data_IF_406644208223
#
_entry.id   IF_406644208223
#
_cell.length_a   1.000
_cell.length_b   1.000
_cell.length_c   1.000
_cell.angle_alpha   90.00
_cell.angle_beta   90.00
_cell.angle_gamma   90.00
#
_symmetry.space_group_name_H-M   'P 1'
#
loop_
_entity.id
_entity.type
_entity.pdbx_description
1 polymer ?
#
# COMPACT_ATOMS: atom_id res chain seq x y z
N UNK A 1 -15.47 -51.38 -6.01
CA UNK A 1 -15.49 -50.13 -6.96
C UNK A 1 -14.89 -50.66 -8.40
N UNK A 2 -15.62 -50.01 -9.86
CA UNK A 2 -15.60 -50.65 -11.14
C UNK A 2 -13.90 -49.59 -11.56
N UNK A 3 -14.06 -49.92 -12.53
CA UNK A 3 -12.77 -48.84 -13.56
C UNK A 3 -13.56 -47.58 -13.50
N UNK A 4 -14.47 -47.36 -13.81
CA UNK A 4 -15.14 -46.05 -14.28
C UNK A 4 -15.38 -45.25 -12.94
N UNK A 5 -15.59 -45.58 -11.79
CA UNK A 5 -15.50 -44.97 -10.64
C UNK A 5 -14.19 -44.40 -10.34
N UNK A 6 -12.79 -45.39 -10.41
CA UNK A 6 -11.56 -45.08 -10.15
C UNK A 6 -10.93 -43.88 -11.19
N UNK A 7 -11.64 -44.20 -12.53
CA UNK A 7 -11.43 -42.75 -13.17
C UNK A 7 -12.19 -41.79 -13.14
N UNK A 8 -13.38 -41.42 -12.69
CA UNK A 8 -14.34 -40.93 -12.04
C UNK A 8 -13.47 -39.91 -11.02
N UNK A 9 -12.81 -40.28 -10.02
CA UNK A 9 -11.77 -39.82 -8.75
C UNK A 9 -10.57 -39.14 -9.28
N UNK A 10 -9.86 -39.74 -10.30
CA UNK A 10 -8.14 -39.58 -10.47
C UNK A 10 -8.86 -38.15 -11.86
N UNK A 11 -9.59 -38.23 -12.04
CA UNK A 11 -10.62 -36.87 -12.94
C UNK A 11 -10.85 -35.71 -12.07
N UNK A 12 -11.35 -35.89 -11.15
CA UNK A 12 -11.83 -34.43 -10.00
C UNK A 12 -10.33 -34.59 -9.32
N UNK A 13 -10.07 -35.30 -8.61
CA UNK A 13 -8.34 -35.32 -7.88
C UNK A 13 -7.41 -34.16 -8.95
N UNK A 14 -7.35 -34.28 -10.10
CA UNK A 14 -6.72 -33.28 -11.54
C UNK A 14 -6.81 -32.33 -11.20
N UNK A 15 -8.25 -31.99 -11.74
CA UNK A 15 -9.40 -31.10 -11.78
C UNK A 15 -9.01 -30.07 -10.38
N UNK A 16 -8.80 -30.46 -9.13
CA UNK A 16 -8.67 -29.84 -7.90
C UNK A 16 -7.56 -29.38 -7.40
N UNK A 17 -6.58 -30.39 -8.01
CA UNK A 17 -4.69 -29.58 -8.31
C UNK A 17 -4.77 -28.72 -9.11
N UNK A 18 -5.33 -28.88 -10.28
CA UNK A 18 -5.20 -27.71 -11.38
C UNK A 18 -6.00 -26.07 -11.14
N UNK A 19 -6.91 -26.28 -9.97
CA UNK A 19 -7.58 -25.32 -9.40
C UNK A 19 -6.78 -25.04 -8.76
N UNK A 20 -6.39 -25.25 -7.21
CA UNK A 20 -5.34 -24.92 -6.68
C UNK A 20 -4.27 -24.14 -7.25
N UNK A 21 -3.05 -24.77 -7.98
CA UNK A 21 -2.13 -24.16 -8.73
C UNK A 21 -2.69 -22.80 -9.61
N UNK A 22 -4.20 -22.63 -10.65
CA UNK A 22 -4.49 -21.08 -11.30
C UNK A 22 -5.21 -20.27 -9.97
N UNK A 23 -5.68 -20.43 -8.51
CA UNK A 23 -5.86 -19.83 -7.36
C UNK A 23 -4.24 -19.27 -7.03
N UNK A 24 -3.28 -20.60 -6.48
CA UNK A 24 -2.37 -20.04 -5.95
C UNK A 24 -1.52 -19.29 -7.22
N UNK A 25 -1.24 -19.50 -8.64
CA UNK A 25 -0.39 -18.66 -8.99
C UNK A 25 -1.21 -17.19 -8.85
N UNK A 26 -2.58 -17.00 -9.55
CA UNK A 26 -2.90 -15.63 -9.44
C UNK A 26 -2.66 -14.95 -8.13
N UNK A 27 -2.75 -15.48 -7.19
CA UNK A 27 -2.48 -15.43 -5.37
C UNK A 27 -0.78 -14.33 -5.29
N UNK A 28 -0.14 -15.29 -5.86
CA UNK A 28 1.26 -15.37 -6.19
C UNK A 28 1.48 -13.88 -6.80
N UNK A 29 0.77 -13.44 -8.20
CA UNK A 29 0.73 -12.34 -9.23
C UNK A 29 0.31 -11.48 -8.20
N UNK A 30 -0.98 -10.88 -7.71
CA UNK A 30 -1.63 -10.37 -7.07
C UNK A 30 -0.86 -9.51 -5.97
N UNK A 31 0.25 -10.24 -5.17
CA UNK A 31 1.02 -10.44 -4.11
C UNK A 31 2.10 -9.84 -4.81
N UNK A 32 2.80 -9.89 -5.95
CA UNK A 32 4.09 -9.69 -6.65
C UNK A 32 3.91 -8.68 -6.80
N UNK A 33 2.74 -7.67 -7.47
CA UNK A 33 2.32 -6.48 -7.54
C UNK A 33 1.98 -5.69 -6.93
N UNK A 34 1.15 -5.91 -5.60
CA UNK A 34 1.47 -4.99 -4.15
C UNK A 34 2.54 -4.59 -3.77
N UNK A 35 3.53 -5.58 -3.71
CA UNK A 35 4.95 -5.76 -3.07
C UNK A 35 5.80 -4.64 -4.09
N UNK A 36 5.49 -4.67 -5.06
CA UNK A 36 6.14 -3.70 -5.84
C UNK A 36 5.73 -2.56 -5.98
N UNK A 37 4.22 -2.30 -6.40
CA UNK A 37 3.29 -1.19 -5.86
C UNK A 37 3.91 -0.34 -4.75
N UNK A 38 3.82 -0.77 -3.09
CA UNK A 38 4.44 0.12 -2.14
C UNK A 38 5.18 0.62 -1.98
N UNK A 39 6.81 0.33 -2.32
CA UNK A 39 7.33 1.13 -2.32
C UNK A 39 7.08 2.39 -3.41
N UNK A 40 6.67 2.34 -4.06
CA UNK A 40 6.55 3.82 -5.38
C UNK A 40 5.63 4.46 -4.61
N UNK A 41 4.37 3.92 -3.59
CA UNK A 41 3.23 4.46 -3.17
C UNK A 41 4.03 5.21 -2.11
N UNK A 42 4.50 4.62 -1.15
CA UNK A 42 5.49 5.16 0.35
C UNK A 42 6.20 6.36 -0.40
N UNK A 43 7.25 6.30 -1.62
CA UNK A 43 8.10 7.38 -1.58
C UNK A 43 7.19 8.29 -2.02
N UNK A 44 5.53 8.26 -3.14
CA UNK A 44 5.32 9.07 -3.44
C UNK A 44 4.30 10.29 -2.14
N UNK A 45 4.13 9.48 -1.27
CA UNK A 45 3.42 9.75 0.21
C UNK A 45 4.26 10.82 0.91
N UNK A 46 5.32 10.09 0.83
CA UNK A 46 6.33 10.95 1.25
C UNK A 46 6.80 12.40 0.84
N UNK A 47 7.27 12.32 -0.14
CA UNK A 47 7.20 13.52 -1.29
C UNK A 47 6.09 14.36 -0.77
N UNK A 48 5.01 13.95 -1.34
CA UNK A 48 3.70 14.84 -0.65
C UNK A 48 3.92 15.42 0.34
N UNK A 49 4.09 15.01 1.53
CA UNK A 49 4.13 15.33 2.81
C UNK A 49 4.70 15.91 3.01
N UNK A 50 6.03 16.38 2.20
CA UNK A 50 7.27 16.67 2.55
C UNK A 50 7.19 18.14 1.67
N UNK A 51 6.26 18.27 0.93
CA UNK A 51 5.75 19.53 0.19
C UNK A 51 4.64 20.22 1.41
N UNK A 52 4.41 19.90 2.20
CA UNK A 52 3.07 20.26 2.88
C UNK A 52 3.80 21.29 4.29
N UNK A 53 3.25 21.93 4.41
CA UNK A 53 3.92 23.03 5.48
C UNK A 53 3.25 22.57 7.00
N UNK A 54 4.21 22.40 7.71
CA UNK A 54 3.41 22.06 9.25
C UNK A 54 2.55 22.68 9.47
N UNK A 55 2.16 24.27 9.18
CA UNK A 55 1.39 24.95 9.27
C UNK A 55 -0.35 24.59 9.56
N UNK A 56 -0.15 23.54 7.98
CA UNK A 56 -1.35 22.93 7.68
C UNK A 56 -2.22 21.75 8.82
N UNK A 57 -1.45 21.64 9.85
CA UNK A 57 -1.62 20.91 11.04
C UNK A 57 -3.00 21.34 11.82
N UNK A 58 -2.50 22.77 12.01
CA UNK A 58 -3.29 23.78 12.58
C UNK A 58 -4.66 24.11 12.29
N UNK A 59 -4.80 23.49 10.94
CA UNK A 59 -6.23 23.55 9.86
C UNK A 59 -6.57 22.24 10.33
N UNK A 60 -6.02 21.26 10.45
CA UNK A 60 -7.28 20.10 10.24
C UNK A 60 -7.37 19.44 11.87
N UNK A 61 -6.95 20.21 12.83
CA UNK A 61 -6.92 20.31 14.15
C UNK A 61 -8.17 21.96 14.64
N UNK A 62 -9.01 22.54 13.70
CA UNK A 62 -9.42 23.39 14.02
C UNK A 62 -8.79 24.64 15.08
N UNK A 63 -7.56 25.15 14.55
CA UNK A 63 -6.48 25.81 15.18
C UNK A 63 -6.20 25.91 16.54
N UNK A 64 -6.58 25.02 17.17
CA UNK A 64 -5.94 24.50 18.67
C UNK A 64 -4.75 24.00 19.15
N UNK A 65 -4.05 23.84 17.91
CA UNK A 65 -2.39 22.83 18.28
C UNK A 65 -1.83 24.34 17.63
N UNK A 66 -0.72 24.78 18.60
CA UNK A 66 0.36 25.78 18.86
C UNK A 66 1.54 24.90 18.08
N UNK A 67 1.64 24.84 16.85
CA UNK A 67 2.54 24.23 16.26
C UNK A 67 3.69 25.42 16.04
N UNK A 68 3.79 26.75 16.13
CA UNK A 68 5.08 27.32 16.30
C UNK A 68 6.33 27.19 17.04
N UNK A 69 6.58 26.26 18.13
CA UNK A 69 7.13 25.81 18.41
C UNK A 69 8.08 24.74 17.91
N UNK A 70 7.72 24.36 17.06
CA UNK A 70 7.73 22.92 16.32
C UNK A 70 8.13 23.86 15.12
N UNK A 71 7.60 24.69 14.64
CA UNK A 71 8.14 25.05 13.30
C UNK A 71 9.58 25.94 13.51
N UNK A 72 9.67 26.52 14.52
CA UNK A 72 10.91 27.45 15.26
C UNK A 72 12.06 26.16 15.55
N UNK A 73 12.09 25.08 15.68
CA UNK A 73 12.40 23.78 16.05
C UNK A 73 13.13 23.87 14.53
N UNK A 74 12.92 23.90 13.43
CA UNK A 74 13.82 24.01 12.18
C UNK A 74 12.54 22.05 11.70
N UNK A 75 11.64 22.40 11.76
CA UNK A 75 10.29 21.18 11.45
C UNK A 75 9.37 21.94 10.90
N UNK A 76 9.64 22.06 9.44
CA UNK A 76 8.72 22.59 8.50
C UNK A 76 7.57 22.01 7.62
N UNK A 77 8.13 20.79 7.57
CA UNK A 77 6.93 19.71 6.91
C UNK A 77 6.32 18.85 7.83
N UNK A 78 5.30 18.42 7.26
CA UNK A 78 4.59 17.05 7.55
C UNK A 78 5.29 15.79 7.96
N UNK A 79 6.06 15.66 6.73
CA UNK A 79 7.04 14.46 6.53
C UNK A 79 7.68 14.49 7.65
N UNK A 80 8.82 16.35 7.94
CA UNK A 80 9.84 15.84 8.91
C UNK A 80 9.35 15.58 10.64
N UNK A 81 7.58 15.78 10.51
CA UNK A 81 6.98 15.79 12.00
C UNK A 81 6.82 14.12 12.35
N UNK A 82 6.63 14.05 11.54
CA UNK A 82 6.16 12.31 10.99
C UNK A 82 7.43 11.13 11.75
N UNK A 83 8.89 11.93 10.76
CA UNK A 83 10.54 11.40 11.02
C UNK A 83 10.69 11.33 12.16
N UNK A 84 10.37 12.98 13.07
CA UNK A 84 10.76 12.95 14.00
C UNK A 84 10.54 12.47 15.03
N UNK A 85 9.29 12.04 15.10
CA UNK A 85 8.24 11.06 16.42
C UNK A 85 7.81 11.35 17.33
N UNK A 86 7.20 10.79 18.48
CA UNK A 86 6.81 11.76 19.30
C UNK A 86 8.09 11.95 20.42
N UNK A 87 8.54 11.11 20.31
CA UNK A 87 10.02 11.18 21.39
C UNK A 87 10.93 12.69 21.11
N UNK A 88 11.39 12.88 19.77
CA UNK A 88 11.58 14.19 19.19
C UNK A 88 11.26 15.20 19.50
N UNK A 89 10.08 15.13 19.54
CA UNK A 89 8.91 16.46 19.29
C UNK A 89 8.53 16.80 21.13
N UNK A 90 8.80 15.62 21.73
CA UNK A 90 8.97 16.08 23.73
C UNK A 90 10.17 17.06 23.73
N UNK A 91 11.34 17.00 22.78
CA UNK A 91 12.21 17.79 23.41
C UNK A 91 12.55 19.53 22.67
N UNK A 92 11.13 19.64 22.41
CA UNK A 92 11.27 20.83 21.84
C UNK A 92 10.47 21.88 22.81
N UNK A 93 11.49 22.83 23.64
CA UNK A 93 10.85 24.07 24.70
C UNK A 93 9.51 24.18 24.21
N UNK A 94 8.69 24.33 24.95
CA UNK A 94 7.02 24.39 25.29
C UNK A 94 6.37 23.64 24.21
N UNK A 95 6.86 22.52 23.94
CA UNK A 95 6.06 21.46 23.83
C UNK A 95 5.29 20.51 24.83
N UNK A 96 4.74 19.96 25.40
CA UNK A 96 4.11 18.85 26.35
C UNK A 96 3.56 17.83 25.82
N UNK A 97 3.36 17.03 26.32
CA UNK A 97 2.86 15.60 26.08
C UNK A 97 1.39 15.47 24.86
N UNK A 98 0.74 16.51 25.85
CA UNK A 98 -0.90 16.47 24.62
C UNK A 98 -0.43 16.83 23.75
N UNK A 99 -0.11 17.91 23.36
CA UNK A 99 0.32 18.55 21.97
C UNK A 99 0.98 17.50 21.62
N UNK A 100 2.24 16.63 21.44
CA UNK A 100 2.68 15.93 20.93
C UNK A 100 1.70 15.06 20.26
N UNK A 101 0.86 14.22 20.80
CA UNK A 101 -0.17 13.73 20.58
C UNK A 101 -1.00 14.34 19.69
N UNK A 102 -1.46 15.46 19.75
CA UNK A 102 -2.01 16.05 19.15
C UNK A 102 -1.97 15.94 17.12
N UNK A 103 -0.20 16.37 17.42
CA UNK A 103 0.52 16.87 16.32
C UNK A 103 0.53 15.67 15.34
N UNK A 104 1.05 14.35 16.12
CA UNK A 104 1.31 13.20 15.79
C UNK A 104 0.06 12.31 15.21
N UNK A 105 -1.23 12.68 16.08
CA UNK A 105 -2.35 12.17 15.42
C UNK A 105 -2.52 12.98 14.14
N UNK A 106 -2.71 13.92 14.16
CA UNK A 106 -2.68 15.15 13.18
C UNK A 106 -2.46 15.00 11.53
N UNK A 107 -0.94 14.50 11.75
CA UNK A 107 -0.28 14.50 11.04
C UNK A 107 -0.21 12.86 10.19
N UNK A 108 -0.52 12.16 11.19
CA UNK A 108 -1.25 10.38 10.66
C UNK A 108 -2.40 10.96 9.99
N UNK A 109 -3.30 11.25 10.22
CA UNK A 109 -4.69 11.56 9.70
C UNK A 109 -4.20 12.12 8.06
N UNK A 110 -3.05 13.04 8.21
CA UNK A 110 -3.00 13.78 6.95
C UNK A 110 -2.29 12.35 6.03
N UNK A 111 -1.46 12.22 6.20
CA UNK A 111 -0.87 10.74 5.57
C UNK A 111 -1.53 9.43 5.54
N UNK A 112 -3.25 9.66 6.01
CA UNK A 112 -3.56 8.55 5.70
C UNK A 112 -4.21 9.01 4.22
N UNK A 113 -4.97 10.50 4.70
CA UNK A 113 -5.67 11.23 3.39
C UNK A 113 -4.97 11.35 1.86
N UNK A 114 -3.32 11.43 2.47
CA UNK A 114 -2.76 11.47 1.29
C UNK A 114 -2.10 10.53 0.91
N UNK A 115 -2.17 9.18 1.37
CA UNK A 115 -2.45 7.91 0.70
C UNK A 115 -3.46 7.53 -0.38
N UNK A 116 -4.68 7.90 -0.08
CA UNK A 116 -5.67 8.01 -0.71
C UNK A 116 -6.17 8.76 -2.13
N UNK A 117 -5.40 9.83 -1.62
CA UNK A 117 -4.93 10.41 -3.07
C UNK A 117 -4.17 10.53 -3.82
N UNK A 118 -2.71 10.14 -3.46
CA UNK A 118 -1.43 10.03 -4.33
C UNK A 118 -1.93 9.23 -5.64
N UNK A 119 -1.09 10.16 -6.88
CA UNK A 119 -1.12 8.98 -8.25
C UNK A 119 0.24 8.54 -8.56
N UNK A 120 0.43 6.86 -8.53
CA UNK A 120 1.92 6.76 -9.10
C UNK A 120 1.72 6.72 -10.56
N UNK A 121 3.04 7.54 -10.60
CA UNK A 121 3.38 8.14 -12.01
C UNK A 121 4.53 7.07 -12.49
N UNK A 122 4.10 6.51 -13.69
CA UNK A 122 4.93 5.87 -14.49
C UNK A 122 5.31 6.58 -15.57
N UNK A 123 7.18 7.13 -15.58
CA UNK A 123 7.72 7.96 -16.82
C UNK A 123 8.12 6.84 -17.95
N UNK A 124 7.72 6.37 -18.99
CA UNK A 124 7.96 5.63 -19.83
C UNK A 124 9.69 5.84 -20.33
N UNK A 125 9.77 7.40 -20.47
CA UNK A 125 10.90 8.05 -21.36
C UNK A 125 12.04 7.78 -19.72
N UNK A 126 11.84 8.03 -18.77
CA UNK A 126 12.99 7.96 -17.89
C UNK A 126 12.26 6.36 -17.03
N UNK A 127 12.62 4.85 -17.00
CA UNK A 127 12.20 4.18 -16.70
C UNK A 127 13.16 3.77 -15.33
N UNK A 128 12.65 3.66 -14.18
CA UNK A 128 13.39 3.01 -12.83
C UNK A 128 13.52 1.64 -12.69
N UNK A 129 14.32 1.58 -11.79
CA UNK A 129 14.43 -0.04 -11.29
C UNK A 129 13.15 -1.07 -10.70
N UNK A 130 12.04 0.24 -10.23
CA UNK A 130 11.16 0.43 -9.43
C UNK A 130 9.65 -0.13 -10.34
N UNK A 131 9.79 1.08 -11.10
CA UNK A 131 8.82 1.18 -11.78
C UNK A 131 8.72 -0.07 -12.82
N UNK A 132 9.72 -0.52 -13.25
CA UNK A 132 9.88 -1.64 -14.68
C UNK A 132 9.46 -3.01 -13.62
N UNK A 133 10.08 -3.02 -12.13
CA UNK A 133 9.69 -4.13 -11.54
C UNK A 133 7.73 -4.38 -11.22
N UNK A 134 7.16 -3.41 -11.27
CA UNK A 134 5.97 -3.11 -10.86
C UNK A 134 4.85 -4.09 -12.16
N UNK A 135 5.85 -2.67 -13.65
CA UNK A 135 5.40 -3.23 -14.75
C UNK A 135 5.69 -4.56 -15.37
N UNK A 136 6.57 -5.59 -14.94
CA UNK A 136 6.53 -6.53 -14.81
C UNK A 136 5.86 -7.41 -14.09
N UNK A 137 5.54 -7.07 -12.67
CA UNK A 137 4.38 -8.02 -12.27
C UNK A 137 3.19 -7.91 -12.50
N UNK A 138 2.90 -6.43 -13.38
CA UNK A 138 1.24 -6.47 -14.49
C UNK A 138 1.17 -7.19 -15.16
N UNK A 139 2.55 -7.49 -15.77
CA UNK A 139 2.51 -8.28 -17.42
C UNK A 139 1.71 -9.38 -17.26
N UNK A 140 2.26 -10.10 -16.16
CA UNK A 140 1.82 -11.77 -15.57
C UNK A 140 0.31 -11.64 -15.64
N UNK A 141 -0.34 -11.15 -14.85
CA UNK A 141 -1.65 -10.57 -14.86
C UNK A 141 -2.58 -10.15 -16.39
N UNK A 142 -1.74 -8.97 -17.05
CA UNK A 142 -1.93 -9.04 -18.25
C UNK A 142 -2.53 -9.72 -19.50
N UNK A 143 -1.18 -10.07 -19.54
CA UNK A 143 -0.88 -11.81 -20.43
C UNK A 143 -1.69 -12.85 -20.24
N UNK A 144 -2.14 -13.38 -18.83
CA UNK A 144 -3.08 -14.41 -18.88
C UNK A 144 -4.49 -13.84 -19.09
N UNK A 145 -4.90 -12.49 -19.43
CA UNK A 145 -6.09 -11.93 -20.15
C UNK A 145 -7.36 -12.03 -18.96
N UNK A 146 -8.52 -11.59 -20.59
CA UNK A 146 -9.81 -11.89 -19.52
C UNK A 146 -9.91 -13.15 -18.57
N UNK A 147 -9.62 -14.12 -19.31
CA UNK A 147 -10.64 -15.63 -19.20
C UNK A 147 -9.36 -16.07 -17.91
N UNK A 148 -8.45 -15.56 -17.18
CA UNK A 148 -7.89 -15.82 -15.75
C UNK A 148 -8.87 -15.33 -14.92
N UNK A 149 -9.53 -14.34 -14.78
CA UNK A 149 -10.64 -13.58 -14.20
C UNK A 149 -11.61 -15.43 -13.68
N UNK A 150 -11.80 -15.71 -14.90
CA UNK A 150 -13.09 -16.14 -14.86
C UNK A 150 -12.41 -17.75 -14.29
N UNK A 151 -11.27 -18.36 -14.64
CA UNK A 151 -10.63 -19.55 -14.43
C UNK A 151 -10.42 -19.35 -13.01
N UNK A 152 -9.96 -18.54 -12.13
CA UNK A 152 -9.83 -17.86 -10.97
C UNK A 152 -11.28 -18.17 -10.07
N UNK A 153 -11.65 -17.77 -10.70
CA UNK A 153 -13.49 -17.52 -9.65
C UNK A 153 -14.39 -18.70 -9.69
N UNK A 154 -13.79 -19.75 -10.70
CA UNK A 154 -14.38 -21.07 -10.97
C UNK A 154 -13.27 -22.02 -10.29
N UNK A 155 -11.82 -21.90 -10.16
CA UNK A 155 -10.95 -22.60 -8.87
C UNK A 155 -11.24 -22.37 -7.56
N UNK A 156 -11.65 -21.31 -6.99
CA UNK A 156 -11.78 -20.94 -6.05
C UNK A 156 -13.68 -21.01 -5.64
N UNK A 157 -14.03 -21.68 -6.55
CA UNK A 157 -15.42 -22.36 -5.83
C UNK A 157 -15.10 -23.98 -5.72
N UNK A 158 -13.91 -24.27 -6.81
CA UNK A 158 -13.75 -25.83 -6.34
C UNK A 158 -12.93 -25.59 -5.52
N UNK A 159 -12.16 -25.04 -5.04
CA UNK A 159 -11.44 -25.48 -4.27
C UNK A 159 -12.15 -25.47 -2.24
N UNK A 160 -13.28 -24.26 -2.18
CA UNK A 160 -13.96 -24.50 -1.26
C UNK A 160 -14.73 -25.45 -0.53
N UNK A 161 -14.89 -26.62 -1.74
CA UNK A 161 -16.00 -27.53 -1.47
C UNK A 161 -14.94 -28.73 -1.54
#
# INVERSE_FOLDING_TARGET
>A
MGRGERDAVARGMRLREAAQAVAGDHGRAVEAVRAALKPIQDAAVEQALDAIPVARLQEATGGRLRVAHVEKSGLRTVRQVLDAGPYRLRQIPGVGQRTVDQIVAAAQQLSEMVLETVAVHLDVDRPQPRTTALVRALHVLVEAGADARRAVDTAAALTRR
#
